data_IF_708744320134
#
_entry.id   IF_708744320134
#
_cell.length_a   1.000
_cell.length_b   1.000
_cell.length_c   1.000
_cell.angle_alpha   90.00
_cell.angle_beta   90.00
_cell.angle_gamma   90.00
#
_symmetry.space_group_name_H-M   'P 1'
#
loop_
_entity.id
_entity.type
_entity.pdbx_description
1 polymer ?
#
# COMPACT_ATOMS: atom_id res chain seq x y z
N UNK A 1 29.30 -21.32 18.26
CA UNK A 1 30.55 -20.66 17.56
C UNK A 1 29.27 -19.71 16.01
N UNK A 2 28.52 -19.21 16.73
CA UNK A 2 27.66 -18.73 15.54
C UNK A 2 27.76 -16.72 15.15
N UNK A 3 28.35 -16.28 15.73
CA UNK A 3 28.71 -14.93 15.79
C UNK A 3 29.50 -14.44 14.36
N UNK A 4 30.06 -15.47 13.03
CA UNK A 4 30.38 -15.06 12.24
C UNK A 4 29.43 -14.81 11.08
N UNK A 5 28.42 -15.52 10.75
CA UNK A 5 27.75 -15.65 9.71
C UNK A 5 26.75 -14.49 9.45
N UNK A 6 26.09 -13.53 10.32
CA UNK A 6 25.27 -12.17 10.11
C UNK A 6 26.21 -11.36 9.69
N UNK A 7 27.69 -11.18 9.94
CA UNK A 7 28.46 -10.04 10.04
C UNK A 7 28.97 -9.99 8.61
N UNK A 8 28.85 -10.81 7.51
CA UNK A 8 29.01 -10.75 6.08
C UNK A 8 27.61 -10.26 5.07
N UNK A 9 26.42 -10.32 5.98
CA UNK A 9 25.61 -9.97 5.26
C UNK A 9 25.26 -8.70 5.12
N UNK A 10 25.02 -8.01 3.83
CA UNK A 10 25.00 -6.57 3.50
C UNK A 10 23.72 -5.80 4.33
N UNK A 11 23.69 -4.97 5.16
CA UNK A 11 23.37 -4.31 6.29
C UNK A 11 22.37 -3.61 5.64
N UNK A 12 22.63 -3.28 4.77
CA UNK A 12 21.95 -1.98 3.31
C UNK A 12 20.58 -2.98 3.17
N UNK A 13 20.40 -3.99 2.77
CA UNK A 13 18.77 -5.10 1.90
C UNK A 13 18.17 -4.82 3.00
N UNK A 14 18.24 -5.12 4.35
CA UNK A 14 17.51 -5.28 5.65
C UNK A 14 16.28 -3.87 5.18
N UNK A 15 16.61 -2.67 4.98
CA UNK A 15 15.41 -1.43 4.92
C UNK A 15 15.04 -1.10 4.06
N UNK A 16 15.17 -2.25 2.64
CA UNK A 16 14.87 -2.43 1.19
C UNK A 16 12.90 -3.07 1.33
N UNK A 17 12.90 -3.64 2.01
CA UNK A 17 11.26 -4.28 2.45
C UNK A 17 10.83 -3.03 2.73
N UNK A 18 10.64 -2.15 3.15
CA UNK A 18 10.42 -1.14 3.82
C UNK A 18 10.17 -0.47 3.19
N UNK A 19 11.01 0.09 2.76
CA UNK A 19 11.23 1.38 1.79
C UNK A 19 10.41 1.11 0.20
N UNK A 20 10.00 0.02 0.09
CA UNK A 20 9.36 -0.60 -1.30
C UNK A 20 7.95 -1.00 -0.65
N UNK A 21 7.81 -0.96 0.61
CA UNK A 21 6.06 -0.85 1.14
C UNK A 21 6.06 0.49 0.88
N UNK A 22 6.25 1.67 1.35
CA UNK A 22 5.80 2.36 1.57
C UNK A 22 5.74 3.13 -0.05
N UNK A 23 6.67 2.95 -0.72
CA UNK A 23 6.42 3.62 -2.01
C UNK A 23 5.63 2.91 -2.94
N UNK A 24 5.09 1.69 -2.94
CA UNK A 24 4.19 0.85 -3.36
C UNK A 24 2.71 1.99 -3.14
N UNK A 25 2.56 2.07 -1.48
CA UNK A 25 1.17 3.19 -1.06
C UNK A 25 1.12 4.76 -1.81
N UNK A 26 2.51 4.72 -2.10
CA UNK A 26 3.01 6.01 -2.52
C UNK A 26 2.12 5.99 -4.21
N UNK A 27 2.68 4.86 -4.98
CA UNK A 27 2.14 5.05 -6.30
C UNK A 27 0.66 4.61 -6.52
N UNK A 28 0.28 3.95 -5.15
CA UNK A 28 -1.22 3.45 -5.39
C UNK A 28 -2.05 4.73 -5.16
N UNK A 29 -1.24 5.84 -4.27
CA UNK A 29 -2.26 6.91 -3.65
C UNK A 29 -2.36 7.80 -5.25
N UNK A 30 -0.78 7.93 -5.88
CA UNK A 30 -1.11 8.85 -7.34
C UNK A 30 -2.19 8.33 -8.35
N UNK A 31 -1.86 7.05 -8.16
CA UNK A 31 -2.85 6.40 -9.39
C UNK A 31 -4.55 6.64 -8.93
N UNK A 32 -4.72 6.83 -7.38
CA UNK A 32 -5.94 6.80 -7.05
C UNK A 32 -6.34 8.37 -7.44
N UNK A 33 -5.02 9.62 -7.25
CA UNK A 33 -5.64 10.92 -7.34
C UNK A 33 -5.95 10.84 -9.08
N UNK A 34 -5.15 10.57 -10.07
CA UNK A 34 -5.30 10.69 -11.42
C UNK A 34 -6.88 9.70 -11.75
N UNK A 35 -6.95 9.30 -11.17
CA UNK A 35 -8.31 8.20 -11.34
C UNK A 35 -9.52 9.21 -10.82
N UNK A 36 -9.44 9.49 -10.08
CA UNK A 36 -10.47 10.49 -9.06
C UNK A 36 -10.72 11.94 -9.06
N UNK A 37 -9.65 12.44 -8.95
CA UNK A 37 -9.15 13.89 -9.21
C UNK A 37 -9.50 14.40 -10.96
N UNK A 38 -9.49 13.80 -11.80
CA UNK A 38 -9.84 14.23 -13.07
C UNK A 38 -10.80 13.27 -13.67
N UNK A 39 -11.80 14.05 -14.30
CA UNK A 39 -13.43 13.72 -14.82
C UNK A 39 -12.70 12.50 -16.17
N UNK A 40 -11.89 13.40 -17.01
CA UNK A 40 -11.04 12.59 -18.18
C UNK A 40 -9.54 12.33 -18.32
N UNK A 41 -8.71 11.48 -17.96
CA UNK A 41 -7.51 11.64 -17.30
C UNK A 41 -6.83 11.28 -18.68
N UNK A 42 -5.68 11.88 -19.05
CA UNK A 42 -4.82 11.66 -19.97
C UNK A 42 -4.33 10.08 -20.27
N UNK A 43 -4.90 9.69 -21.61
CA UNK A 43 -4.73 8.00 -21.70
C UNK A 43 -3.21 7.57 -21.39
N UNK A 44 -2.12 8.88 -21.69
CA UNK A 44 -0.91 8.06 -21.79
C UNK A 44 -0.28 8.22 -20.53
N UNK A 45 -1.01 8.87 -19.32
CA UNK A 45 -0.89 9.36 -17.92
C UNK A 45 -1.10 8.38 -17.40
N UNK A 46 -2.43 8.03 -17.49
CA UNK A 46 -3.06 6.43 -17.20
C UNK A 46 -2.33 5.41 -17.09
N UNK A 47 -1.64 4.95 -18.37
CA UNK A 47 -0.84 3.92 -18.85
C UNK A 47 0.63 4.37 -17.95
N UNK A 48 0.99 5.32 -17.87
CA UNK A 48 2.74 5.41 -17.23
C UNK A 48 2.18 5.17 -15.52
N UNK A 49 1.24 5.74 -14.80
CA UNK A 49 0.85 5.64 -13.57
C UNK A 49 0.82 3.81 -13.38
N UNK A 50 -0.03 3.42 -14.24
CA UNK A 50 -0.38 1.72 -14.44
C UNK A 50 0.87 1.13 -14.01
N UNK A 51 2.21 1.60 -15.02
CA UNK A 51 3.31 0.94 -15.07
C UNK A 51 3.95 1.11 -13.95
N UNK A 52 3.76 2.30 -13.17
CA UNK A 52 4.13 2.57 -11.94
C UNK A 52 3.76 1.95 -10.63
N UNK A 53 2.83 1.60 -10.54
CA UNK A 53 2.24 0.70 -9.69
C UNK A 53 2.94 -0.95 -9.71
N UNK A 54 2.43 -1.29 -11.06
CA UNK A 54 2.65 -2.18 -10.92
C UNK A 54 4.49 -3.03 -10.62
N UNK A 55 5.48 -1.84 -11.24
CA UNK A 55 6.31 -1.71 -10.89
C UNK A 55 7.05 -1.76 -9.30
N UNK A 56 6.29 -1.18 -8.74
CA UNK A 56 6.43 -0.61 -7.21
C UNK A 56 5.92 -2.11 -6.98
N UNK A 57 4.83 -2.64 -7.33
CA UNK A 57 4.58 -3.95 -6.36
C UNK A 57 5.28 -5.07 -6.80
N UNK A 58 6.21 -4.64 -7.95
CA UNK A 58 7.36 -6.19 -8.26
C UNK A 58 8.56 -6.13 -7.24
N UNK A 59 9.04 -4.64 -6.93
CA UNK A 59 10.09 -4.57 -6.42
C UNK A 59 9.85 -4.90 -4.91
N UNK A 60 8.59 -4.09 -4.62
CA UNK A 60 8.39 -4.74 -2.92
C UNK A 60 8.02 -6.49 -2.99
N UNK A 61 7.63 -7.02 -4.04
CA UNK A 61 7.65 -8.49 -3.65
C UNK A 61 8.90 -9.21 -3.85
N UNK A 62 9.92 -8.53 -4.56
CA UNK A 62 11.27 -8.80 -4.90
C UNK A 62 11.98 -8.55 -3.55
N UNK A 63 11.61 -7.85 -3.02
CA UNK A 63 12.40 -7.03 -1.42
C UNK A 63 11.85 -8.38 -0.49
N UNK A 64 10.89 -8.69 -0.32
CA UNK A 64 10.46 -9.62 0.75
C UNK A 64 11.00 -10.62 -0.10
N UNK A 65 11.39 -11.26 -1.17
CA UNK A 65 12.03 -12.97 -1.71
C UNK A 65 13.43 -12.90 -0.96
N UNK A 66 14.11 -11.60 -1.12
CA UNK A 66 14.93 -11.59 -0.45
C UNK A 66 15.71 -11.70 1.02
N UNK A 67 14.42 -10.46 1.74
CA UNK A 67 14.03 -11.02 2.84
C UNK A 67 14.34 -12.17 3.61
N UNK A 68 13.20 -12.97 3.13
CA UNK A 68 13.31 -14.69 3.19
C UNK A 68 14.47 -15.33 3.03
N UNK A 69 15.28 -14.86 2.71
CA UNK A 69 16.40 -15.59 2.62
C UNK A 69 17.94 -15.43 3.72
N UNK A 70 17.51 -13.84 4.35
CA UNK A 70 18.28 -13.23 4.65
C UNK A 70 18.21 -13.58 6.22
N UNK A 71 19.36 -14.07 7.07
CA UNK A 71 19.55 -14.64 8.60
C UNK A 71 18.96 -13.07 9.24
N UNK A 72 18.03 -13.49 10.14
CA UNK A 72 17.99 -12.27 11.91
C UNK A 72 16.64 -11.68 11.12
N UNK A 73 15.75 -12.00 10.06
CA UNK A 73 14.01 -11.98 10.03
C UNK A 73 13.65 -12.86 10.92
N UNK A 74 12.65 -12.22 11.73
CA UNK A 74 11.72 -13.35 12.31
C UNK A 74 10.44 -13.65 11.48
N UNK A 75 10.58 -15.12 11.56
CA UNK A 75 9.53 -16.09 10.56
C UNK A 75 8.34 -15.56 10.64
N UNK A 76 7.48 -14.42 11.74
CA UNK A 76 6.58 -14.46 11.76
C UNK A 76 6.16 -12.91 11.28
N UNK A 77 7.06 -11.74 11.33
CA UNK A 77 7.39 -10.88 10.67
C UNK A 77 7.42 -11.02 9.22
N UNK A 78 8.33 -12.14 8.62
CA UNK A 78 7.73 -12.49 6.91
C UNK A 78 6.61 -13.43 6.44
N UNK A 79 5.82 -14.11 7.42
CA UNK A 79 4.55 -14.37 7.31
C UNK A 79 3.31 -13.58 7.22
N UNK A 80 3.95 -11.95 7.98
CA UNK A 80 2.45 -10.88 8.23
C UNK A 80 3.23 -10.19 6.96
N UNK A 81 4.30 -9.85 6.47
CA UNK A 81 4.70 -9.06 5.71
C UNK A 81 4.26 -9.85 3.84
N UNK A 82 4.32 -11.62 3.94
CA UNK A 82 3.84 -12.16 2.71
C UNK A 82 2.33 -11.96 2.55
N UNK A 83 1.92 -11.84 3.81
CA UNK A 83 0.01 -11.59 3.58
C UNK A 83 -0.44 -10.33 3.29
N UNK A 84 0.49 -9.17 3.88
CA UNK A 84 0.71 -7.46 3.53
C UNK A 84 0.84 -7.54 2.37
N UNK A 85 1.46 -7.90 0.98
CA UNK A 85 2.07 -7.61 0.15
C UNK A 85 1.24 -8.47 -1.10
N UNK A 86 0.37 -9.78 -0.65
CA UNK A 86 -1.05 -10.10 -0.95
C UNK A 86 -1.79 -9.30 -1.31
N UNK A 87 -2.35 -8.05 -0.23
CA UNK A 87 -2.98 -7.37 0.17
C UNK A 87 -2.97 -6.29 -1.02
N UNK A 88 -1.45 -5.73 -1.18
CA UNK A 88 -1.08 -4.59 -2.22
C UNK A 88 -1.40 -5.38 -3.65
N UNK A 89 -1.09 -6.58 -3.91
CA UNK A 89 -1.28 -7.23 -4.94
C UNK A 89 -3.00 -6.97 -5.68
N UNK A 90 -4.02 -7.51 -4.70
CA UNK A 90 -5.40 -7.03 -5.18
C UNK A 90 -5.26 -5.85 -5.06
N UNK A 91 -4.62 -4.85 -4.37
CA UNK A 91 -5.09 -3.59 -5.01
C UNK A 91 -4.53 -3.13 -6.31
N UNK A 92 -3.33 -3.34 -6.44
CA UNK A 92 -3.21 -3.13 -7.73
C UNK A 92 -3.59 -3.44 -8.55
N UNK A 93 -4.18 -4.52 -8.81
CA UNK A 93 -5.24 -5.32 -9.39
C UNK A 93 -6.56 -4.45 -9.95
N UNK A 94 -7.30 -4.05 -8.56
CA UNK A 94 -8.38 -3.45 -8.87
C UNK A 94 -7.78 -1.43 -9.34
N UNK A 95 -6.65 -1.27 -8.84
CA UNK A 95 -6.04 -0.33 -9.78
C UNK A 95 -6.52 -0.09 -11.42
N UNK A 96 -5.36 -1.43 -11.87
CA UNK A 96 -5.45 -1.94 -13.08
C UNK A 96 -6.98 -1.83 -13.74
N UNK A 97 -7.90 -2.67 -13.01
CA UNK A 97 -9.38 -2.54 -13.77
C UNK A 97 -10.07 -1.40 -13.73
N UNK A 98 -9.36 -0.55 -12.66
CA UNK A 98 -10.40 0.54 -12.56
C UNK A 98 -9.50 1.70 -13.73
N UNK A 99 -8.41 1.49 -13.71
CA UNK A 99 -7.57 2.48 -15.19
C UNK A 99 -8.47 1.60 -16.68
N UNK A 100 -8.96 0.52 -16.78
CA UNK A 100 -9.56 0.16 -18.18
C UNK A 100 -11.26 1.10 -18.15
N UNK A 101 -11.86 1.08 -17.00
CA UNK A 101 -13.32 1.45 -17.06
C UNK A 101 -13.43 2.67 -16.70
N UNK A 102 -11.94 3.77 -16.75
CA UNK A 102 -12.21 5.23 -16.64
C UNK A 102 -11.57 5.77 -17.73
N UNK A 103 -11.40 4.86 -19.02
CA UNK A 103 -10.94 4.92 -20.46
C UNK A 103 -12.28 4.60 -21.49
N UNK A 104 -13.26 4.19 -20.46
CA UNK A 104 -14.68 3.62 -21.24
C UNK A 104 -15.73 4.85 -20.55
N UNK A 105 -15.62 5.91 -20.80
CA UNK A 105 -15.88 7.01 -19.97
C UNK A 105 -16.63 6.81 -18.16
N UNK A 106 -16.57 8.29 -17.79
CA UNK A 106 -16.18 8.35 -16.21
C UNK A 106 -17.73 7.99 -15.27
N UNK A 107 -17.30 7.45 -14.05
CA UNK A 107 -18.81 6.48 -13.60
C UNK A 107 -19.11 7.30 -12.43
N UNK A 108 -18.48 8.31 -11.65
CA UNK A 108 -18.63 9.00 -10.60
C UNK A 108 -19.23 10.47 -10.39
N UNK A 109 -20.30 10.93 -9.42
CA UNK A 109 -19.80 12.36 -9.85
C UNK A 109 -18.86 12.49 -9.05
N UNK A 110 -18.58 14.19 -9.31
CA UNK A 110 -17.39 14.55 -8.71
C UNK A 110 -17.11 15.31 -6.95
N UNK A 111 -18.49 15.08 -6.32
CA UNK A 111 -18.85 14.96 -5.60
C UNK A 111 -18.26 13.26 -4.50
N UNK A 112 -18.35 12.23 -5.28
CA UNK A 112 -18.73 11.23 -4.69
C UNK A 112 -16.71 10.70 -5.23
N UNK A 113 -16.53 10.90 -6.08
CA UNK A 113 -14.99 10.64 -6.26
C UNK A 113 -14.24 12.07 -5.61
N UNK A 114 -14.18 13.00 -5.03
CA UNK A 114 -13.70 13.78 -3.88
C UNK A 114 -13.55 12.67 -2.51
N UNK A 115 -15.14 12.03 -2.20
CA UNK A 115 -15.24 11.35 -1.21
C UNK A 115 -14.83 10.32 -0.56
N UNK A 116 -14.40 9.49 -1.84
CA UNK A 116 -13.63 8.47 -2.20
C UNK A 116 -12.43 8.73 -2.03
N UNK A 117 -11.83 9.91 -2.60
CA UNK A 117 -10.41 9.96 -2.51
C UNK A 117 -9.93 10.39 -1.49
N UNK A 118 -10.42 11.01 -0.93
CA UNK A 118 -9.88 11.33 0.67
C UNK A 118 -9.91 10.23 1.97
N UNK A 119 -11.12 9.19 1.66
CA UNK A 119 -10.87 8.26 2.70
C UNK A 119 -9.85 7.41 1.93
N UNK A 120 -9.33 7.22 0.71
CA UNK A 120 -8.38 6.68 0.42
C UNK A 120 -6.88 6.80 0.69
N UNK A 121 -7.14 8.31 0.57
CA UNK A 121 -5.89 8.84 0.55
C UNK A 121 -5.39 8.82 2.49
N UNK A 122 -6.60 9.10 3.35
CA UNK A 122 -6.66 8.68 4.50
C UNK A 122 -5.93 7.24 4.84
N UNK A 123 -6.93 6.22 4.31
CA UNK A 123 -6.16 5.07 5.27
C UNK A 123 -4.90 4.47 4.47
N UNK A 124 -4.48 5.15 3.31
CA UNK A 124 -3.17 5.11 2.52
C UNK A 124 -1.98 5.42 3.67
N UNK A 125 -1.99 6.39 3.70
CA UNK A 125 -1.07 7.38 4.91
C UNK A 125 -1.47 6.50 6.07
N UNK A 126 -2.46 6.09 6.68
CA UNK A 126 -2.07 5.57 8.08
C UNK A 126 -1.91 4.23 8.12
N UNK A 127 -1.93 3.66 6.59
CA UNK A 127 -0.98 2.19 6.63
C UNK A 127 0.63 2.59 6.55
N UNK A 128 1.17 3.67 5.64
CA UNK A 128 2.35 4.13 6.15
C UNK A 128 2.74 4.93 7.34
N UNK A 129 2.12 5.48 8.07
CA UNK A 129 2.52 5.87 9.55
C UNK A 129 2.61 4.15 10.34
N UNK A 130 1.83 3.21 10.21
CA UNK A 130 2.16 1.85 10.97
C UNK A 130 3.27 0.96 9.98
N UNK A 131 3.99 1.63 9.20
CA UNK A 131 4.96 0.94 8.78
C UNK A 131 6.27 1.67 9.55
N UNK A 132 6.01 3.01 10.31
CA UNK A 132 6.94 3.77 10.50
C UNK A 132 6.91 3.81 12.23
N UNK A 133 5.91 3.52 12.67
CA UNK A 133 5.55 3.99 14.27
C UNK A 133 4.57 3.26 14.68
N UNK A 134 4.71 2.71 16.07
CA UNK A 134 3.75 2.06 16.53
C UNK A 134 2.75 3.01 17.67
N UNK A 135 2.53 4.18 17.56
CA UNK A 135 1.56 5.00 18.08
C UNK A 135 0.40 4.68 18.61
N UNK A 136 -0.39 5.22 19.52
CA UNK A 136 -1.38 5.49 19.26
C UNK A 136 -2.20 6.34 18.32
N UNK A 137 -3.43 5.04 17.59
CA UNK A 137 -3.57 5.53 16.45
C UNK A 137 -5.36 6.13 16.72
N UNK A 138 -5.71 7.16 16.48
CA UNK A 138 -6.78 7.62 15.90
C UNK A 138 -7.91 6.35 15.21
N UNK A 139 -8.81 6.18 15.37
CA UNK A 139 -10.02 5.11 15.07
C UNK A 139 -9.73 4.52 13.50
N UNK A 140 -9.94 3.43 13.61
CA UNK A 140 -10.35 2.64 12.18
C UNK A 140 -11.53 2.98 11.90
N UNK A 141 -12.63 4.24 11.96
CA UNK A 141 -13.83 4.81 11.69
C UNK A 141 -13.06 5.91 10.62
N UNK A 142 -12.19 6.28 10.29
CA UNK A 142 -11.39 7.17 9.35
C UNK A 142 -11.63 6.67 7.84
N UNK A 143 -11.01 4.77 8.00
CA UNK A 143 -11.00 3.99 6.99
C UNK A 143 -12.70 3.82 6.28
N UNK A 144 -13.61 4.11 6.62
CA UNK A 144 -15.03 3.68 6.35
C UNK A 144 -15.22 3.89 4.79
N UNK A 145 -15.96 3.32 4.14
CA UNK A 145 -16.33 3.78 3.00
C UNK A 145 -17.21 4.64 2.74
N UNK A 146 -17.52 5.45 1.80
CA UNK A 146 -18.98 6.33 2.08
C UNK A 146 -20.31 5.83 2.26
N UNK A 147 -21.49 6.18 2.58
CA UNK A 147 -22.38 5.76 3.00
C UNK A 147 -22.75 5.61 1.56
N UNK A 148 -23.91 3.82 1.58
CA UNK A 148 -24.73 3.76 0.08
C UNK A 148 -25.70 4.81 -0.27
N UNK A 149 -25.73 5.75 -0.86
CA UNK A 149 -27.57 6.27 -1.93
C UNK A 149 -27.79 5.01 -1.35
N UNK A 150 -29.42 5.22 -0.53
CA UNK A 150 -30.35 4.29 -0.92
C UNK A 150 -31.22 3.87 -1.62
N UNK A 151 -31.01 4.63 -3.07
CA UNK A 151 -32.01 4.70 -3.94
C UNK A 151 -31.15 4.36 -5.83
N UNK A 152 -29.81 4.32 -5.53
CA UNK A 152 -28.85 4.58 -6.41
C UNK A 152 -28.42 3.10 -6.29
N UNK A 153 -28.09 2.44 -7.40
CA UNK A 153 -26.86 1.26 -7.84
C UNK A 153 -25.70 1.56 -7.64
N UNK A 154 -24.61 0.78 -6.92
CA UNK A 154 -23.09 0.85 -6.82
C UNK A 154 -22.62 0.58 -8.32
N UNK A 155 -21.99 1.59 -8.34
CA UNK A 155 -21.05 1.25 -9.78
C UNK A 155 -20.00 0.31 -9.36
N UNK A 156 -19.43 -0.21 -10.96
CA UNK A 156 -18.33 -0.98 -10.68
C UNK A 156 -16.79 -0.33 -9.95
N UNK A 157 -16.86 1.19 -10.70
CA UNK A 157 -16.03 2.25 -9.91
C UNK A 157 -15.90 2.33 -8.44
N UNK A 158 -17.20 2.68 -8.07
CA UNK A 158 -17.62 2.31 -6.15
C UNK A 158 -17.31 0.89 -6.08
N UNK A 159 -17.54 -0.05 -6.53
CA UNK A 159 -17.28 -1.49 -6.01
C UNK A 159 -15.77 -1.73 -5.79
N UNK A 160 -15.02 -1.16 -6.84
CA UNK A 160 -13.59 -1.13 -6.93
C UNK A 160 -12.73 -0.49 -5.56
N UNK A 161 -13.32 0.38 -5.52
CA UNK A 161 -12.85 1.12 -4.52
C UNK A 161 -13.67 1.03 -2.75
N UNK A 162 -14.29 0.50 -2.84
CA UNK A 162 -15.04 -0.04 -1.56
C UNK A 162 -13.72 -1.26 -1.10
N UNK A 163 -13.29 -2.48 -2.14
CA UNK A 163 -12.38 -3.45 -2.09
C UNK A 163 -11.00 -2.94 -1.65
N UNK A 164 -10.72 -1.68 -2.25
CA UNK A 164 -9.70 -1.22 -2.17
C UNK A 164 -9.19 -0.99 -0.62
N UNK A 165 -10.44 -0.22 -0.14
CA UNK A 165 -10.53 0.06 1.49
C UNK A 165 -10.79 -0.95 2.25
N UNK A 166 -11.07 -1.81 1.98
CA UNK A 166 -11.59 -3.27 2.50
C UNK A 166 -9.40 -4.03 2.68
N UNK A 167 -9.09 -3.48 1.73
CA UNK A 167 -7.47 -4.59 1.63
C UNK A 167 -6.97 -3.18 2.51
N UNK A 168 -7.04 -1.69 2.72
CA UNK A 168 -6.19 -1.00 3.00
C UNK A 168 -6.57 -1.52 4.89
N UNK A 169 -7.79 -1.53 5.06
CA UNK A 169 -8.03 -1.90 6.82
C UNK A 169 -7.15 -3.06 7.16
N UNK A 170 -7.10 -3.88 6.23
CA UNK A 170 -6.05 -5.53 6.35
C UNK A 170 -5.20 -4.88 6.81
N UNK A 171 -4.14 -4.41 5.59
CA UNK A 171 -2.82 -3.90 5.50
C UNK A 171 -2.65 -2.72 6.79
N UNK A 172 -3.49 -2.14 7.04
CA UNK A 172 -3.31 -1.19 8.47
C UNK A 172 -2.77 -2.11 9.71
N UNK A 173 -3.92 -2.88 9.75
CA UNK A 173 -3.69 -3.91 11.24
C UNK A 173 -2.64 -4.46 11.10
N UNK A 174 -2.36 -5.93 9.54
CA UNK A 174 -0.95 -6.00 9.51
C UNK A 174 0.24 -5.44 9.50
N UNK A 175 0.27 -4.43 9.31
CA UNK A 175 1.39 -2.95 9.53
C UNK A 175 1.96 -2.99 10.76
N UNK A 176 0.19 -2.86 11.49
CA UNK A 176 0.67 -2.56 13.18
C UNK A 176 0.89 -3.91 13.70
N UNK A 177 1.00 -5.28 13.61
CA UNK A 177 1.29 -6.64 13.85
C UNK A 177 2.70 -6.60 13.68
N UNK A 178 3.30 -6.56 12.30
CA UNK A 178 4.52 -6.40 11.82
C UNK A 178 5.64 -5.47 12.43
N UNK A 179 4.94 -4.18 12.34
CA UNK A 179 6.36 -3.60 13.05
C UNK A 179 6.19 -3.65 14.39
N UNK A 180 5.54 -4.60 15.64
CA UNK A 180 6.66 -4.72 16.83
C UNK A 180 7.31 -6.29 16.62
N UNK A 181 6.99 -6.82 15.62
CA UNK A 181 7.89 -7.86 14.95
C UNK A 181 8.95 -7.62 13.98
N UNK A 182 9.74 -6.27 14.19
CA UNK A 182 10.60 -6.00 12.86
C UNK A 182 12.00 -6.32 13.36
N UNK A 183 12.76 -6.28 12.36
CA UNK A 183 13.92 -6.66 13.06
C UNK A 183 14.27 -4.93 13.71
N UNK A 184 15.38 -5.74 14.91
CA UNK A 184 16.16 -4.72 15.64
C UNK A 184 17.76 -4.64 14.83
N UNK A 185 18.31 -4.36 13.95
CA UNK A 185 19.29 -4.24 13.47
C UNK A 185 19.37 -3.31 11.92
N UNK A 186 20.78 -2.82 11.24
CA UNK A 186 20.23 -1.87 10.61
C UNK A 186 20.01 -1.08 9.82
N UNK A 187 19.34 -1.11 9.09
CA UNK A 187 18.08 0.73 8.51
C UNK A 187 16.58 0.87 9.36
N UNK A 188 16.47 -0.28 10.23
CA UNK A 188 15.56 -0.73 11.12
C UNK A 188 15.81 -0.05 12.48
N UNK A 189 16.96 0.03 12.83
CA UNK A 189 17.36 1.03 13.92
C UNK A 189 17.01 2.64 14.01
N UNK A 190 16.96 3.13 12.55
CA UNK A 190 16.61 4.69 12.26
C UNK A 190 15.19 4.37 12.50
N UNK A 191 14.52 5.16 13.26
CA UNK A 191 12.99 5.60 13.69
C UNK A 191 12.44 6.43 12.22
N UNK A 192 13.22 6.65 11.77
CA UNK A 192 12.52 7.43 10.22
C UNK A 192 12.96 7.11 8.71
N UNK A 193 12.84 6.34 7.70
CA UNK A 193 13.51 6.42 6.20
C UNK A 193 13.58 8.15 5.96
N UNK A 194 15.12 8.06 6.60
CA UNK A 194 15.43 9.34 6.03
C UNK A 194 15.66 9.18 3.67
N UNK A 195 15.50 10.20 3.24
CA UNK A 195 16.30 10.27 1.72
C UNK A 195 17.27 10.56 2.36
N UNK A 196 18.32 10.20 1.19
CA UNK A 196 19.31 10.48 1.05
C UNK A 196 19.84 10.51 -0.41
#
# INVERSE_FOLDING_TARGET
MFGGTIWLWPQWQSGLLRKNAHQALEHDQTALRLLLEEQEPDPSELAYTRMQVNQAHNALFTSLNQAMQEPGFESNYLADMRLWITHNQFIVEHLNAMTILAREHYMLTPKLAQEYLQTCEIALQSCQQRLEYDGPSTSNSIMQPPDLHPDMPVTEMERHLRRILSHLTVMHTISSLAWRQRPHHGIWLKRKLRES
#
